data_IF_686555741105
#
_entry.id   IF_686555741105
#
_cell.length_a   1.000
_cell.length_b   1.000
_cell.length_c   1.000
_cell.angle_alpha   90.00
_cell.angle_beta   90.00
_cell.angle_gamma   90.00
#
_symmetry.space_group_name_H-M   'P 1'
#
loop_
_entity.id
_entity.type
_entity.pdbx_description
1 polymer ?
#
# COMPACT_ATOMS: atom_id res chain seq x y z
N UNK A 1 12.68 -15.90 -27.23
CA UNK A 1 13.71 -16.29 -26.41
C UNK A 1 14.96 -14.68 -27.17
N UNK A 2 14.60 -13.74 -26.32
CA UNK A 2 16.31 -13.19 -26.73
C UNK A 2 16.80 -12.89 -25.28
N UNK A 3 18.22 -13.15 -24.81
CA UNK A 3 18.51 -13.33 -23.53
C UNK A 3 18.68 -11.75 -23.38
N UNK A 4 18.90 -11.57 -21.56
CA UNK A 4 19.54 -10.26 -21.49
C UNK A 4 20.56 -10.77 -21.33
N UNK A 5 21.64 -9.18 -22.02
CA UNK A 5 23.00 -9.69 -21.21
C UNK A 5 23.57 -8.97 -20.33
N UNK A 6 23.97 -9.64 -19.40
CA UNK A 6 24.75 -9.36 -18.39
C UNK A 6 25.69 -8.76 -17.86
N UNK A 7 26.25 -7.80 -19.10
CA UNK A 7 27.46 -7.49 -18.48
C UNK A 7 27.35 -5.43 -19.05
N UNK A 8 26.49 -5.03 -18.07
CA UNK A 8 26.88 -3.79 -17.82
C UNK A 8 27.09 -3.22 -16.17
N UNK A 9 28.06 -3.62 -16.23
CA UNK A 9 28.88 -3.30 -15.26
C UNK A 9 28.47 -2.57 -13.88
N UNK A 10 28.01 -3.52 -12.79
CA UNK A 10 28.78 -3.03 -11.30
C UNK A 10 29.32 -1.70 -11.15
N UNK A 11 28.29 -0.32 -10.83
CA UNK A 11 29.46 0.78 -9.95
C UNK A 11 28.87 0.65 -8.21
N UNK A 12 29.69 0.08 -7.90
CA UNK A 12 29.71 0.04 -6.33
C UNK A 12 29.49 1.24 -5.47
N UNK A 13 28.57 0.84 -4.58
CA UNK A 13 27.68 1.12 -2.85
C UNK A 13 28.89 1.27 -2.34
N UNK A 14 29.93 1.67 -2.89
CA UNK A 14 30.98 2.06 -1.25
C UNK A 14 30.17 3.24 -0.53
N UNK A 15 29.90 3.13 0.48
CA UNK A 15 29.46 4.29 1.67
C UNK A 15 30.28 4.87 2.25
N UNK A 16 31.10 5.76 1.19
CA UNK A 16 31.87 6.96 1.86
C UNK A 16 31.19 7.87 2.67
N UNK A 17 31.34 7.84 3.90
CA UNK A 17 30.95 8.94 5.49
C UNK A 17 31.08 10.41 4.47
N UNK A 18 30.38 11.71 4.96
CA UNK A 18 30.34 12.79 4.69
C UNK A 18 30.29 13.13 3.36
N UNK A 19 29.34 13.28 2.95
CA UNK A 19 28.45 14.29 1.83
C UNK A 19 26.81 14.36 2.26
N UNK A 20 26.53 15.10 2.84
CA UNK A 20 25.36 15.23 2.82
C UNK A 20 24.43 16.74 2.00
N UNK A 21 24.55 15.84 0.19
CA UNK A 21 24.49 16.55 -0.74
C UNK A 21 22.88 16.27 -0.84
N UNK A 22 22.50 17.52 -0.39
CA UNK A 22 20.80 17.43 -0.33
C UNK A 22 20.80 16.94 -2.26
N UNK A 23 19.99 15.99 -2.28
CA UNK A 23 19.76 15.66 -3.81
C UNK A 23 18.66 16.56 -4.58
N UNK A 24 19.24 17.72 -5.50
CA UNK A 24 18.87 18.65 -5.52
C UNK A 24 18.03 18.34 -6.99
N UNK A 25 16.23 18.02 -6.63
CA UNK A 25 15.77 18.07 -7.72
C UNK A 25 15.32 18.85 -9.06
N UNK A 26 16.26 19.62 -8.80
CA UNK A 26 15.91 21.16 -9.75
C UNK A 26 15.02 21.84 -9.28
N UNK A 27 14.13 22.70 -10.53
CA UNK A 27 14.04 23.95 -10.46
C UNK A 27 12.70 23.89 -10.81
N UNK A 28 11.69 24.23 -10.06
CA UNK A 28 9.79 24.08 -11.01
C UNK A 28 10.35 24.84 -11.89
N UNK A 29 9.94 23.93 -13.24
CA UNK A 29 9.18 24.86 -14.36
C UNK A 29 8.13 25.96 -14.20
N UNK A 30 7.17 26.27 -13.38
CA UNK A 30 6.30 27.73 -13.14
C UNK A 30 7.08 28.28 -12.35
N UNK A 31 6.97 28.07 -11.15
CA UNK A 31 7.13 29.42 -9.92
C UNK A 31 8.90 29.27 -9.90
N UNK A 32 10.17 28.68 -10.30
CA UNK A 32 11.24 28.76 -10.26
C UNK A 32 12.24 28.27 -9.22
N UNK A 33 10.97 27.63 -7.91
CA UNK A 33 11.56 27.58 -6.35
C UNK A 33 12.02 26.03 -6.33
N UNK A 34 13.42 26.08 -5.54
CA UNK A 34 13.96 24.58 -5.95
C UNK A 34 12.71 23.74 -5.36
N UNK A 35 12.75 22.60 -6.15
CA UNK A 35 11.72 20.98 -6.04
C UNK A 35 11.88 20.19 -4.73
N UNK A 36 11.19 19.83 -3.78
CA UNK A 36 11.40 18.97 -2.95
C UNK A 36 11.44 17.49 -3.00
N UNK A 37 10.81 16.92 -3.80
CA UNK A 37 11.19 15.74 -4.83
C UNK A 37 11.07 15.85 -6.71
N UNK A 38 11.21 14.47 -7.00
CA UNK A 38 11.10 14.28 -8.57
C UNK A 38 10.05 14.39 -8.78
N UNK A 39 9.62 15.52 -10.07
CA UNK A 39 8.51 16.47 -10.65
C UNK A 39 7.35 16.91 -9.47
N UNK A 40 7.83 17.54 -8.53
CA UNK A 40 7.22 17.85 -7.46
C UNK A 40 7.52 19.34 -6.98
N UNK A 41 6.76 19.87 -7.12
CA UNK A 41 6.92 21.40 -6.27
C UNK A 41 6.06 22.03 -5.29
N UNK A 42 6.23 21.75 -4.11
CA UNK A 42 5.56 22.10 -2.91
C UNK A 42 4.69 23.54 -2.74
N UNK A 43 5.25 24.20 -3.75
CA UNK A 43 4.46 25.58 -4.01
C UNK A 43 3.05 25.50 -5.13
N UNK A 44 3.50 24.99 -6.28
CA UNK A 44 2.61 24.59 -6.97
C UNK A 44 1.58 23.65 -7.03
N UNK A 45 2.16 22.58 -6.66
CA UNK A 45 0.96 21.67 -6.71
C UNK A 45 0.46 21.32 -5.58
N UNK A 46 0.72 21.93 -4.30
CA UNK A 46 -0.07 22.29 -2.82
C UNK A 46 -1.06 23.18 -3.34
N UNK A 47 -0.63 24.11 -4.19
CA UNK A 47 -1.45 25.30 -4.98
C UNK A 47 -2.73 24.97 -5.98
N UNK A 48 -2.37 23.99 -7.09
CA UNK A 48 -2.93 23.19 -7.50
C UNK A 48 -4.76 21.84 -6.01
N UNK A 49 -3.91 21.63 -5.29
CA UNK A 49 -4.89 20.73 -4.56
C UNK A 49 -5.44 21.42 -4.08
N UNK A 50 -5.22 22.69 -3.30
CA UNK A 50 -6.03 23.86 -2.78
C UNK A 50 -7.31 24.07 -3.94
N UNK A 51 -7.04 24.23 -5.13
CA UNK A 51 -7.92 24.34 -5.94
C UNK A 51 -8.78 24.02 -6.21
N UNK A 52 -9.04 22.40 -5.87
CA UNK A 52 -9.44 21.66 -6.13
C UNK A 52 -10.43 20.84 -5.05
N UNK A 53 -10.61 21.75 -3.79
CA UNK A 53 -10.90 21.11 -2.01
C UNK A 53 -12.32 21.64 -2.72
N UNK A 54 -13.04 22.20 -3.40
CA UNK A 54 -14.34 22.35 -3.63
C UNK A 54 -14.92 21.84 -4.85
N UNK A 55 -14.21 20.10 -5.17
CA UNK A 55 -15.00 19.83 -6.54
C UNK A 55 -15.15 18.76 -5.96
N UNK A 56 -15.16 18.25 -4.83
CA UNK A 56 -15.14 16.70 -4.02
C UNK A 56 -15.59 17.09 -2.11
N UNK A 57 -16.05 16.20 -2.48
CA UNK A 57 -16.67 15.86 -0.53
C UNK A 57 -17.08 14.85 -0.36
N UNK A 58 -16.46 14.23 0.88
CA UNK A 58 -17.02 12.83 1.34
C UNK A 58 -18.19 12.36 1.83
N UNK A 59 -19.04 13.87 2.12
CA UNK A 59 -20.00 13.94 2.92
C UNK A 59 -19.55 13.99 4.38
N UNK A 60 -18.84 13.91 4.99
CA UNK A 60 -17.75 14.21 6.14
C UNK A 60 -17.01 14.90 6.37
N UNK A 61 -16.98 16.17 7.09
CA UNK A 61 -16.18 16.88 7.49
C UNK A 61 -15.05 16.83 8.03
N UNK A 62 -15.10 16.12 8.88
CA UNK A 62 -13.52 15.84 9.25
C UNK A 62 -12.64 15.05 8.55
N UNK A 63 -13.52 14.02 7.83
CA UNK A 63 -12.36 13.13 6.67
C UNK A 63 -12.14 14.17 5.72
N UNK A 64 -12.67 15.39 5.28
CA UNK A 64 -12.39 16.02 3.92
C UNK A 64 -11.32 17.34 4.75
N UNK A 65 -11.70 17.46 5.54
CA UNK A 65 -10.00 17.86 6.67
C UNK A 65 -9.09 17.70 6.70
N UNK A 66 -9.12 15.84 7.48
CA UNK A 66 -7.88 15.05 7.56
C UNK A 66 -7.44 14.92 5.80
N UNK A 67 -8.19 14.69 4.98
CA UNK A 67 -7.23 14.68 3.63
C UNK A 67 -7.00 16.03 3.21
N UNK A 68 -7.78 17.05 2.99
CA UNK A 68 -7.01 18.30 2.81
C UNK A 68 -5.75 18.79 3.88
N UNK A 69 -5.86 18.68 4.84
CA UNK A 69 -4.23 18.78 5.61
C UNK A 69 -3.46 17.68 5.09
N UNK A 70 -3.58 16.32 4.94
CA UNK A 70 -2.61 15.64 4.45
C UNK A 70 -1.97 16.57 3.16
N UNK A 71 -2.71 17.18 2.21
CA UNK A 71 -2.53 17.30 0.97
C UNK A 71 -1.79 18.78 1.24
N UNK A 72 -1.96 19.37 2.12
CA UNK A 72 -1.20 20.63 2.50
C UNK A 72 -0.03 20.62 3.33
N UNK A 73 0.53 19.44 3.74
CA UNK A 73 1.55 19.12 4.12
C UNK A 73 2.79 17.95 3.38
N UNK A 74 2.46 17.58 2.12
CA UNK A 74 2.91 16.67 1.51
C UNK A 74 4.57 16.99 0.98
N UNK A 75 5.79 16.67 0.92
CA UNK A 75 6.67 16.99 0.77
C UNK A 75 6.92 16.41 -0.75
N UNK A 76 6.19 15.56 -1.04
CA UNK A 76 6.42 14.94 -2.30
C UNK A 76 4.68 13.97 -3.30
N UNK A 77 4.80 14.11 -4.08
CA UNK A 77 3.82 13.20 -4.74
C UNK A 77 2.99 12.55 -4.25
N UNK A 78 3.50 11.37 -3.25
CA UNK A 78 3.57 10.41 -2.86
C UNK A 78 2.96 10.01 -1.35
N UNK A 79 3.16 11.45 -0.58
CA UNK A 79 2.89 11.78 1.04
C UNK A 79 1.68 12.18 1.31
N UNK A 80 0.70 12.29 0.28
CA UNK A 80 -0.79 12.57 0.57
C UNK A 80 -1.97 11.46 0.18
N UNK A 81 -2.98 11.97 1.13
CA UNK A 81 -4.48 10.94 0.57
C UNK A 81 -5.30 11.69 -0.46
N UNK A 82 -5.72 11.04 -1.54
CA UNK A 82 -6.34 11.35 -2.72
C UNK A 82 -8.13 10.95 -2.11
N UNK A 83 -8.45 11.84 -2.75
CA UNK A 83 -10.31 11.20 -2.80
C UNK A 83 -10.30 10.88 -3.99
N UNK A 84 -11.00 9.71 -3.71
CA UNK A 84 -11.42 8.92 -5.08
C UNK A 84 -12.84 8.59 -5.18
N UNK A 85 -14.05 9.49 -5.94
CA UNK A 85 -15.52 8.69 -6.24
C UNK A 85 -15.41 7.78 -6.52
N UNK A 86 -16.90 7.21 -5.90
CA UNK A 86 -17.06 5.91 -6.06
C UNK A 86 -16.70 4.98 -7.57
N UNK A 87 -17.90 6.26 -8.44
CA UNK A 87 -17.72 5.58 -9.16
C UNK A 87 -17.01 5.81 -10.45
N UNK A 88 -15.91 6.12 -9.62
CA UNK A 88 -14.61 5.25 -10.97
C UNK A 88 -14.01 3.46 -10.71
N UNK A 89 -14.85 3.28 -10.09
CA UNK A 89 -14.85 1.65 -9.86
C UNK A 89 -15.57 1.01 -10.15
N UNK A 90 -15.29 0.41 -11.15
CA UNK A 90 -16.15 -0.92 -11.34
C UNK A 90 -15.68 -2.57 -11.53
N UNK A 91 -16.72 -3.23 -11.75
CA UNK A 91 -16.63 -4.50 -11.13
C UNK A 91 -16.40 -4.82 -9.75
N UNK A 92 -16.92 -4.15 -8.68
CA UNK A 92 -17.03 -4.14 -7.59
C UNK A 92 -17.68 -5.99 -7.05
N UNK A 93 -16.86 -6.22 -6.42
CA UNK A 93 -17.03 -7.82 -5.79
C UNK A 93 -16.43 -8.12 -4.27
N UNK A 94 -17.16 -8.57 -3.92
CA UNK A 94 -16.98 -8.96 -2.39
C UNK A 94 -16.78 -10.29 -2.04
N UNK A 95 -15.35 -10.57 -2.01
CA UNK A 95 -14.44 -11.02 -1.61
C UNK A 95 -14.35 -12.16 -0.83
N UNK A 96 -15.48 -12.17 0.19
CA UNK A 96 -15.90 -13.03 1.26
C UNK A 96 -14.82 -13.03 1.86
N UNK A 97 -13.88 -12.51 2.10
CA UNK A 97 -12.72 -11.89 3.12
C UNK A 97 -12.96 -10.76 4.30
N UNK A 98 -12.62 -11.31 5.65
CA UNK A 98 -12.36 -10.21 6.13
C UNK A 98 -11.03 -10.06 6.89
N UNK A 99 -11.17 -8.42 6.82
CA UNK A 99 -9.75 -7.81 7.60
C UNK A 99 -10.08 -7.54 9.11
N UNK A 100 -9.49 -7.58 9.91
CA UNK A 100 -9.56 -7.42 11.91
C UNK A 100 -11.06 -6.43 11.96
N UNK A 101 -11.38 -5.27 10.99
CA UNK A 101 -12.02 -4.59 11.14
C UNK A 101 -12.56 -3.94 10.00
N UNK A 102 -12.05 -4.68 8.55
CA UNK A 102 -13.09 -4.53 7.43
C UNK A 102 -13.33 -5.46 6.80
N UNK A 103 -14.46 -5.49 5.79
CA UNK A 103 -15.03 -6.15 5.07
C UNK A 103 -14.02 -5.82 3.46
N UNK A 104 -12.84 -6.90 3.02
CA UNK A 104 -12.71 -7.04 1.79
C UNK A 104 -13.13 -6.76 0.33
N UNK A 105 -13.08 -5.72 -0.69
CA UNK A 105 -13.88 -6.06 -1.85
C UNK A 105 -12.81 -6.21 -2.82
N UNK A 106 -12.78 -6.72 -4.16
CA UNK A 106 -12.20 -6.48 -5.12
C UNK A 106 -12.57 -5.33 -6.26
N UNK A 107 -12.37 -4.49 -6.89
CA UNK A 107 -12.81 -3.84 -7.77
C UNK A 107 -11.65 -3.40 -9.17
N UNK A 108 -12.21 -2.99 -10.22
CA UNK A 108 -11.54 -2.19 -11.55
C UNK A 108 -11.34 -1.01 -10.86
N UNK A 109 -10.18 -0.39 -10.63
CA UNK A 109 -9.99 0.92 -10.75
C UNK A 109 -9.80 1.88 -12.43
N UNK A 110 -10.55 2.46 -12.82
CA UNK A 110 -10.25 2.80 -14.37
C UNK A 110 -9.84 3.88 -14.06
N UNK A 111 -9.19 5.23 -13.77
CA UNK A 111 -8.17 5.71 -14.00
C UNK A 111 -7.28 5.66 -12.52
N UNK A 112 -6.72 4.93 -12.15
CA UNK A 112 -5.73 4.20 -11.67
C UNK A 112 -4.55 4.89 -10.75
N UNK A 113 -3.63 4.58 -9.85
CA UNK A 113 -3.19 5.31 -9.21
C UNK A 113 -2.24 6.45 -10.38
N UNK A 114 -1.85 7.52 -9.47
CA UNK A 114 -0.52 8.26 -9.99
C UNK A 114 0.72 8.18 -9.66
N UNK A 115 1.42 7.07 -10.53
CA UNK A 115 2.35 6.68 -10.10
C UNK A 115 3.85 6.37 -11.30
N UNK A 116 3.47 6.81 -12.70
CA UNK A 116 4.61 6.36 -13.54
C UNK A 116 4.83 7.93 -13.52
N UNK A 117 5.88 8.27 -13.37
CA UNK A 117 6.83 9.53 -14.36
C UNK A 117 7.02 9.29 -15.52
N UNK A 118 5.99 10.34 -16.75
CA UNK A 118 7.11 10.51 -17.93
C UNK A 118 8.22 10.93 -17.55
N UNK A 119 9.25 10.68 -17.62
CA UNK A 119 10.61 11.34 -18.09
C UNK A 119 10.71 12.87 -18.90
N UNK A 120 10.03 12.70 -20.13
CA UNK A 120 10.36 13.38 -21.03
C UNK A 120 9.39 14.16 -20.93
N UNK A 121 8.39 14.37 -20.40
CA UNK A 121 7.20 15.67 -19.75
C UNK A 121 7.92 16.03 -18.52
N UNK A 122 8.57 15.03 -17.53
CA UNK A 122 8.47 15.20 -16.30
C UNK A 122 6.96 15.69 -15.64
N UNK A 123 5.72 14.44 -15.90
CA UNK A 123 4.77 14.12 -15.42
C UNK A 123 4.28 13.47 -14.80
N UNK A 124 3.89 13.06 -13.66
CA UNK A 124 2.72 11.80 -12.85
C UNK A 124 1.83 12.31 -13.30
N UNK A 125 1.53 10.67 -14.62
CA UNK A 125 0.21 10.14 -14.89
C UNK A 125 -0.48 9.47 -14.42
N UNK A 126 -1.69 8.48 -14.74
CA UNK A 126 -2.65 7.97 -14.16
C UNK A 126 -2.28 6.36 -14.83
N UNK A 127 -2.71 4.90 -14.53
CA UNK A 127 -2.30 4.05 -14.91
C UNK A 127 -3.58 3.53 -14.52
N UNK A 128 -4.85 3.84 -15.01
CA UNK A 128 -5.67 2.64 -15.44
C UNK A 128 -5.88 1.71 -16.49
N UNK A 129 -6.77 1.12 -16.64
CA UNK A 129 -7.49 0.36 -15.56
C UNK A 129 -6.92 -0.64 -14.93
N UNK A 130 -6.83 -0.92 -13.64
CA UNK A 130 -6.15 -1.48 -12.92
C UNK A 130 -7.15 -2.37 -11.57
N UNK A 131 -6.78 -3.31 -11.43
CA UNK A 131 -7.43 -4.16 -10.36
C UNK A 131 -6.71 -3.96 -8.83
N UNK A 132 -8.13 -3.67 -8.01
CA UNK A 132 -7.50 -2.85 -6.71
C UNK A 132 -8.19 -4.20 -5.52
N UNK A 133 -7.64 -3.76 -4.60
CA UNK A 133 -8.27 -3.90 -2.92
C UNK A 133 -9.17 -3.19 -2.24
N UNK A 134 -10.04 -2.66 -2.45
CA UNK A 134 -11.28 -1.59 -1.23
C UNK A 134 -11.48 -2.80 -0.09
N UNK A 135 -10.91 -1.78 1.31
CA UNK A 135 -11.26 -2.24 2.18
C UNK A 135 -12.08 -1.17 3.00
N UNK A 136 -13.62 -1.98 3.10
CA UNK A 136 -14.88 -1.37 3.84
C UNK A 136 -14.41 -1.45 5.36
N UNK A 137 -14.40 -0.25 5.79
CA UNK A 137 -13.82 -0.60 7.37
C UNK A 137 -15.41 -0.66 7.76
N UNK A 138 -15.91 -1.54 9.32
CA UNK A 138 -17.11 -1.72 9.73
C UNK A 138 -17.50 -0.69 10.40
N UNK A 139 -18.87 -0.39 10.56
CA UNK A 139 -19.47 0.45 11.24
C UNK A 139 -19.20 2.06 11.00
N UNK A 140 -18.36 2.12 9.48
CA UNK A 140 -17.74 3.68 9.02
C UNK A 140 -18.50 4.67 9.18
N UNK A 141 -19.71 4.23 8.50
CA UNK A 141 -20.96 5.15 8.56
C UNK A 141 -20.93 6.29 9.49
N UNK A 142 -20.41 5.52 11.04
CA UNK A 142 -20.46 6.50 12.04
C UNK A 142 -19.36 7.07 12.96
N UNK A 143 -18.29 7.17 11.47
CA UNK A 143 -17.14 8.05 12.16
C UNK A 143 -17.33 9.23 12.85
N UNK A 144 -17.66 9.21 14.38
CA UNK A 144 -17.75 10.26 14.97
C UNK A 144 -16.48 10.83 15.87
N UNK A 145 -16.42 12.33 16.43
CA UNK A 145 -15.90 13.22 16.57
C UNK A 145 -15.13 12.04 17.93
N UNK A 146 -15.98 11.61 18.56
CA UNK A 146 -15.31 10.37 19.58
C UNK A 146 -14.55 9.07 19.36
N UNK A 147 -14.50 9.02 18.25
CA UNK A 147 -13.52 7.60 17.32
C UNK A 147 -12.36 8.41 17.28
N UNK A 148 -12.61 9.21 16.76
CA UNK A 148 -11.44 10.46 16.23
C UNK A 148 -10.50 10.76 17.63
N UNK A 149 -11.35 11.52 18.73
CA UNK A 149 -10.40 11.49 19.89
C UNK A 149 -9.80 10.16 20.77
N UNK A 150 -10.61 9.13 20.36
CA UNK A 150 -9.89 8.25 20.95
C UNK A 150 -8.90 7.57 20.40
N UNK A 151 -8.86 7.65 18.90
CA UNK A 151 -7.22 7.36 18.21
C UNK A 151 -6.10 8.50 18.47
N UNK A 152 -6.79 9.48 18.62
CA UNK A 152 -5.55 10.77 18.88
C UNK A 152 -5.29 10.14 20.37
N UNK A 153 -6.36 10.05 21.44
CA UNK A 153 -5.56 9.75 22.46
C UNK A 153 -4.96 8.46 22.93
N UNK A 154 -4.39 7.97 21.89
CA UNK A 154 -3.73 6.76 21.60
C UNK A 154 -4.42 5.57 21.86
N UNK A 155 -5.78 5.20 21.39
CA UNK A 155 -6.27 4.02 20.93
C UNK A 155 -5.79 3.36 19.87
N UNK A 156 -5.09 1.86 20.13
CA UNK A 156 -4.68 1.20 19.18
C UNK A 156 -5.34 -0.16 18.46
N UNK A 157 -5.54 -0.72 17.57
CA UNK A 157 -5.69 -2.16 17.37
C UNK A 157 -4.95 -3.24 18.22
N UNK A 158 -5.77 -4.05 18.80
CA UNK A 158 -5.12 -5.24 19.98
C UNK A 158 -4.42 -6.27 18.74
N UNK A 159 -2.72 -6.48 19.05
CA UNK A 159 -2.48 -7.83 18.10
C UNK A 159 -3.19 -8.72 18.16
N UNK A 160 -3.62 -9.30 17.04
CA UNK A 160 -4.10 -10.72 17.34
C UNK A 160 -3.08 -11.45 17.25
N UNK A 161 -3.75 -12.93 17.42
CA UNK A 161 -3.31 -14.57 17.47
C UNK A 161 -3.07 -14.59 16.01
N UNK A 162 -1.50 -15.16 15.83
CA UNK A 162 -0.83 -15.33 14.73
C UNK A 162 -0.41 -14.11 14.19
N UNK A 163 0.31 -13.27 14.68
CA UNK A 163 0.80 -11.66 14.26
C UNK A 163 2.26 -12.10 14.50
N UNK A 164 3.20 -12.07 13.76
CA UNK A 164 5.03 -12.27 13.71
C UNK A 164 4.98 -11.23 14.33
N UNK A 165 5.63 -11.51 16.03
CA UNK A 165 6.15 -10.69 16.48
C UNK A 165 7.24 -9.67 16.45
N UNK A 166 8.04 -9.44 14.98
CA UNK A 166 8.55 -9.04 14.41
C UNK A 166 7.70 -7.70 13.58
N UNK A 167 6.84 -8.08 13.14
CA UNK A 167 5.62 -7.60 12.48
C UNK A 167 4.70 -6.72 13.36
N UNK A 168 4.64 -7.38 14.49
CA UNK A 168 3.81 -6.74 16.22
C UNK A 168 4.50 -5.27 16.12
N UNK A 169 6.12 -5.70 16.25
CA UNK A 169 6.82 -4.76 17.08
C UNK A 169 6.61 -3.51 16.00
N UNK A 170 6.63 -3.70 14.66
CA UNK A 170 7.14 -2.65 13.45
C UNK A 170 5.37 -2.29 13.52
N UNK A 171 4.41 -2.68 13.03
CA UNK A 171 2.92 -2.20 13.16
C UNK A 171 2.78 -1.39 14.64
N UNK A 172 2.96 -1.49 15.74
CA UNK A 172 3.07 -0.80 16.67
C UNK A 172 3.87 0.46 17.53
N UNK A 173 5.13 0.50 16.07
CA UNK A 173 6.26 1.59 15.65
C UNK A 173 5.45 2.87 15.35
N UNK A 174 4.77 2.28 13.80
CA UNK A 174 3.70 2.92 12.77
C UNK A 174 2.53 3.45 13.30
N UNK A 175 1.77 3.06 14.38
CA UNK A 175 0.84 3.59 15.12
C UNK A 175 1.49 4.19 16.56
N UNK A 176 2.57 4.50 16.40
CA UNK A 176 2.95 5.33 17.83
C UNK A 176 1.81 6.43 17.80
N UNK A 177 1.56 6.90 19.13
CA UNK A 177 0.53 8.44 19.26
C UNK A 177 1.60 9.54 19.02
N UNK A 178 3.27 9.39 18.93
CA UNK A 178 4.10 10.82 18.63
C UNK A 178 4.33 10.71 17.14
N UNK A 179 4.35 11.58 15.98
CA UNK A 179 4.66 11.29 15.06
C UNK A 179 5.95 11.20 14.36
N UNK A 180 6.64 11.92 15.56
CA UNK A 180 7.91 11.57 15.74
C UNK A 180 8.57 10.30 15.83
N UNK A 181 7.85 9.82 16.58
CA UNK A 181 8.50 8.06 17.13
C UNK A 181 8.23 7.10 15.74
N UNK A 182 7.31 7.35 14.89
CA UNK A 182 6.56 6.53 13.35
C UNK A 182 8.02 6.16 12.49
N UNK A 183 7.75 5.08 11.94
CA UNK A 183 9.50 5.24 10.68
C UNK A 183 8.92 5.71 9.19
N UNK A 184 9.82 6.44 9.35
CA UNK A 184 9.65 7.21 7.54
C UNK A 184 9.42 5.96 6.57
N UNK A 185 8.67 6.17 5.38
CA UNK A 185 8.52 5.24 4.09
C UNK A 185 9.71 5.07 3.82
N UNK A 186 10.56 5.49 3.93
CA UNK A 186 12.05 5.05 3.61
C UNK A 186 12.79 3.76 4.31
N UNK A 187 12.46 3.76 5.61
CA UNK A 187 12.86 3.41 6.56
C UNK A 187 11.93 2.11 6.60
N UNK A 188 10.77 2.26 6.42
CA UNK A 188 9.73 0.77 6.07
C UNK A 188 10.43 0.40 4.65
N UNK A 189 10.54 0.79 3.52
CA UNK A 189 11.18 0.23 2.27
C UNK A 189 12.43 -0.68 2.62
N UNK A 190 12.94 -0.11 3.60
CA UNK A 190 14.60 -0.76 3.87
C UNK A 190 14.53 -1.93 4.55
N UNK A 191 13.42 -1.71 5.75
CA UNK A 191 13.40 -2.57 6.72
C UNK A 191 12.38 -4.03 5.95
N UNK A 192 11.44 -3.76 5.39
CA UNK A 192 10.60 -4.85 3.99
C UNK A 192 11.39 -5.42 3.69
N UNK A 193 12.03 -4.80 2.65
CA UNK A 193 13.27 -5.09 1.73
C UNK A 193 14.44 -6.31 2.87
N UNK A 194 14.56 -5.82 3.50
CA UNK A 194 15.94 -6.82 4.18
C UNK A 194 14.94 -7.73 4.84
N UNK A 195 13.26 -8.17 5.42
CA UNK A 195 12.96 -8.74 5.76
C UNK A 195 12.39 -9.94 4.31
N UNK A 196 12.38 -9.72 3.18
CA UNK A 196 12.10 -9.82 2.11
C UNK A 196 13.22 -11.15 1.64
N UNK A 197 14.46 -10.62 1.68
CA UNK A 197 15.83 -11.10 1.09
C UNK A 197 16.22 -12.00 2.24
N UNK A 198 15.80 -11.53 3.63
CA UNK A 198 16.43 -12.65 4.76
C UNK A 198 14.95 -13.79 4.98
N UNK A 199 14.12 -13.82 4.20
CA UNK A 199 12.97 -14.51 4.16
C UNK A 199 13.28 -15.78 2.75
N UNK A 200 12.85 -14.83 1.89
CA UNK A 200 12.62 -15.48 0.76
C UNK A 200 14.22 -15.94 -0.22
N UNK A 201 15.02 -15.58 0.35
CA UNK A 201 16.69 -15.71 -0.25
C UNK A 201 17.91 -16.17 0.44
N UNK A 202 17.85 -16.92 2.04
CA UNK A 202 18.69 -17.52 2.73
C UNK A 202 18.05 -19.02 2.74
N UNK A 203 19.38 -19.80 2.66
CA UNK A 203 19.11 -21.20 2.36
C UNK A 203 19.04 -21.45 4.25
N UNK A 204 19.06 -20.59 5.29
CA UNK A 204 19.14 -21.14 6.75
C UNK A 204 18.32 -20.43 7.23
N UNK A 205 16.88 -21.07 7.42
CA UNK A 205 15.98 -20.28 8.70
C UNK A 205 16.39 -19.47 9.52
N UNK A 206 16.36 -17.99 9.35
CA UNK A 206 16.60 -16.71 10.56
C UNK A 206 15.53 -17.20 11.54
N UNK A 207 15.83 -16.53 12.83
CA UNK A 207 14.92 -16.30 13.58
C UNK A 207 13.80 -15.57 13.51
N UNK A 208 13.61 -14.21 12.17
CA UNK A 208 13.11 -13.79 11.27
C UNK A 208 12.39 -14.80 10.77
N UNK A 209 12.33 -15.93 9.58
CA UNK A 209 11.96 -16.56 8.95
C UNK A 209 10.44 -17.61 9.75
N UNK A 210 11.32 -17.97 11.13
CA UNK A 210 10.50 -18.93 12.14
C UNK A 210 9.13 -18.08 12.67
N UNK A 211 9.70 -16.82 13.42
CA UNK A 211 8.66 -15.83 13.56
C UNK A 211 7.19 -15.79 12.23
N UNK A 212 7.30 -15.72 10.90
CA UNK A 212 6.38 -15.68 10.00
C UNK A 212 5.87 -17.37 10.17
N UNK A 213 6.69 -17.92 9.63
CA UNK A 213 6.63 -19.67 9.69
C UNK A 213 5.22 -20.00 10.97
N UNK A 214 5.53 -19.61 12.50
CA UNK A 214 4.88 -19.65 13.61
C UNK A 214 3.09 -19.41 13.71
N UNK A 215 3.89 -17.63 13.25
CA UNK A 215 2.53 -17.48 13.08
C UNK A 215 1.33 -17.84 12.17
N UNK A 216 1.87 -17.67 11.06
CA UNK A 216 1.12 -18.19 9.36
C UNK A 216 0.57 -20.35 9.86
N UNK A 217 1.59 -20.70 10.93
CA UNK A 217 0.26 -22.48 11.74
C UNK A 217 -0.14 -22.06 12.31
N UNK A 218 -0.06 -20.76 13.31
CA UNK A 218 -1.40 -20.49 14.11
C UNK A 218 -2.32 -19.95 13.72
N UNK A 219 -2.26 -18.65 12.67
CA UNK A 219 -3.78 -18.88 11.93
C UNK A 219 -4.35 -19.77 11.23
N UNK A 220 -3.48 -20.69 10.81
CA UNK A 220 -3.97 -22.00 10.08
C UNK A 220 -5.06 -22.94 11.13
N UNK A 221 -4.28 -22.58 12.40
CA UNK A 221 -5.02 -23.72 13.49
C UNK A 221 -5.99 -22.84 14.39
N UNK A 222 -6.38 -21.62 13.82
CA UNK A 222 -7.07 -21.19 14.10
C UNK A 222 -8.33 -21.06 13.13
N UNK A 223 -8.43 -21.08 12.20
CA UNK A 223 -9.09 -21.25 10.58
C UNK A 223 -9.89 -22.34 10.61
N UNK A 224 -9.04 -23.41 11.63
CA UNK A 224 -9.84 -24.70 12.10
C UNK A 224 -10.91 -24.93 12.99
N UNK A 225 -10.31 -24.18 14.33
CA UNK A 225 -11.15 -24.10 15.47
C UNK A 225 -12.67 -22.80 14.95
N UNK A 226 -12.79 -22.06 14.26
CA UNK A 226 -13.62 -21.41 13.57
C UNK A 226 -15.15 -22.59 12.38
N UNK A 227 -15.30 -22.94 13.35
CA UNK A 227 -16.31 -24.34 13.10
C UNK A 227 -17.05 -23.63 12.14
N UNK A 228 -17.02 -23.74 10.62
CA UNK A 228 -17.92 -23.15 9.76
C UNK A 228 -19.17 -23.78 9.64
N UNK A 229 -20.14 -23.70 9.60
CA UNK A 229 -20.88 -24.43 9.45
C UNK A 229 -21.02 -24.32 7.67
N UNK A 230 -20.61 -25.48 7.30
CA UNK A 230 -20.07 -25.67 6.05
C UNK A 230 -21.90 -26.12 5.81
N UNK A 231 -22.58 -25.07 5.16
CA UNK A 231 -24.00 -24.85 5.29
C UNK A 231 -23.55 -26.11 3.85
N UNK A 232 -24.53 -27.64 3.85
CA UNK A 232 -24.46 -28.16 2.73
C UNK A 232 -24.49 -27.46 1.10
N UNK A 233 -23.46 -27.30 0.37
CA UNK A 233 -23.43 -27.22 -1.14
C UNK A 233 -24.36 -27.36 -2.03
N UNK A 234 -25.59 -26.92 -2.54
CA UNK A 234 -26.40 -26.74 -3.38
C UNK A 234 -26.00 -27.36 -4.38
N UNK A 235 -26.43 -28.73 -4.43
CA UNK A 235 -25.98 -30.17 -5.66
C UNK A 235 -25.39 -29.65 -6.58
N UNK A 236 -25.90 -28.37 -7.15
CA UNK A 236 -25.31 -28.27 -8.44
C UNK A 236 -24.31 -26.90 -8.48
N UNK A 237 -23.66 -26.23 -7.48
CA UNK A 237 -22.78 -25.84 -6.81
C UNK A 237 -21.75 -26.46 -7.48
N UNK A 238 -20.91 -26.44 -8.93
CA UNK A 238 -19.77 -26.56 -9.02
C UNK A 238 -18.53 -25.56 -8.83
N UNK A 239 -17.75 -25.52 -8.20
CA UNK A 239 -16.34 -24.74 -7.84
C UNK A 239 -15.49 -25.34 -8.53
N UNK A 240 -15.13 -25.58 -10.01
CA UNK A 240 -13.97 -25.65 -10.49
C UNK A 240 -12.73 -24.50 -9.71
N UNK A 241 -12.13 -25.01 -8.66
CA UNK A 241 -10.81 -24.51 -8.31
C UNK A 241 -9.76 -24.81 -9.59
N UNK A 242 -9.38 -23.67 -9.99
CA UNK A 242 -8.29 -23.98 -10.99
C UNK A 242 -6.96 -24.17 -10.38
N UNK A 243 -6.26 -25.57 -10.82
CA UNK A 243 -5.15 -25.77 -10.36
C UNK A 243 -4.29 -25.16 -11.11
N UNK A 244 -3.18 -24.40 -10.07
CA UNK A 244 -2.14 -23.75 -10.34
C UNK A 244 -1.22 -25.12 -10.99
N UNK A 245 -0.97 -25.51 -12.41
CA UNK A 245 -0.05 -26.51 -12.99
C UNK A 245 0.83 -25.12 -13.53
N UNK A 246 2.13 -25.37 -13.13
CA UNK A 246 3.36 -24.88 -13.46
C UNK A 246 4.14 -26.20 -14.25
N UNK A 247 4.25 -26.33 -15.41
CA UNK A 247 4.96 -27.05 -16.33
C UNK A 247 5.32 -26.27 -17.77
N UNK A 248 6.22 -25.71 -18.49
CA UNK A 248 6.60 -25.65 -19.01
C UNK A 248 6.34 -26.61 -20.64
N UNK A 249 6.72 -26.09 -21.71
CA UNK A 249 6.31 -25.36 -22.69
C UNK A 249 6.33 -25.79 -24.33
N UNK A 250 5.42 -25.03 -25.29
CA UNK A 250 5.47 -25.04 -26.62
C UNK A 250 4.31 -25.75 -27.74
N UNK A 251 3.58 -25.46 -28.36
CA UNK A 251 3.65 -25.09 -29.72
C UNK A 251 2.30 -24.48 -30.43
N UNK A 252 2.82 -24.12 -31.51
CA UNK A 252 2.18 -23.05 -32.28
C UNK A 252 0.57 -23.88 -32.56
N UNK A 253 -0.69 -23.31 -33.00
CA UNK A 253 -1.11 -23.20 -34.45
C UNK A 253 -2.34 -22.58 -34.30
N UNK A 254 -2.38 -21.34 -35.66
CA UNK A 254 -3.59 -20.20 -35.72
C UNK A 254 -4.59 -21.47 -36.93
N UNK A 255 -5.73 -21.43 -36.92
CA UNK A 255 -6.86 -21.35 -38.10
C UNK A 255 -7.26 -19.94 -37.87
#
# INVERSE_FOLDING_TARGET
MHLFDPTLESRDFAINSANNKALSYGNCPDCKSQRTSAAWCKICDIANLKGKFNSWTSGNSMIDEFIQYTQLNANDSTDYLEWIEFDQFDLVENTNKRGAFSSIYSAIWMEGPTWNLDEEAEVWTRNGPIKVILKRLDNSHNINQDFVNQICSGTRPSIVSGTPPVFARLMLQCLDADPFNRPTASQLYERLGNWVTAICDDPDPSDLSNQFDIAEKIKFSNLEQLHFSILPCHERAIYYSRPLNFSEPFLYEKI
#
